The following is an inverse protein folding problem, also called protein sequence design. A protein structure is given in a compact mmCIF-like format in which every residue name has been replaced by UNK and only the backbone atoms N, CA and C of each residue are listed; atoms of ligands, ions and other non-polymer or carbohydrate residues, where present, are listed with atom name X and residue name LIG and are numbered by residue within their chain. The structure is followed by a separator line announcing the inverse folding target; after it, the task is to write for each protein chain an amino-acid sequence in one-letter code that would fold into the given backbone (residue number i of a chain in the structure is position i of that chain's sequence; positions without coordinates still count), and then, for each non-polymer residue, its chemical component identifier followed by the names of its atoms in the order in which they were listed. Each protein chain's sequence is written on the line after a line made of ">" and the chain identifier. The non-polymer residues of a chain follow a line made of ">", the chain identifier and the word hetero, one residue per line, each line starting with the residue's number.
data_IF_160789250148
#
_entry.id   IF_160789250148
#
_cell.length_a   1.000
_cell.length_b   1.000
_cell.length_c   1.000
_cell.angle_alpha   90.00
_cell.angle_beta   90.00
_cell.angle_gamma   90.00
#
_symmetry.space_group_name_H-M   'P 1'
#
loop_
_entity.id
_entity.type
_entity.pdbx_description
1 polymer ?
#
# COMPACT_ATOMS: atom_id res chain seq x y z
N UNK A 1 9.90 -16.50 23.82
CA UNK A 1 10.82 -16.71 22.60
C UNK A 1 12.03 -15.41 22.29
N UNK A 2 13.34 -16.20 22.01
CA UNK A 2 14.21 -14.99 21.57
C UNK A 2 14.62 -14.86 19.83
N UNK A 3 14.05 -13.84 19.61
CA UNK A 3 14.36 -13.39 18.07
C UNK A 3 15.31 -13.10 18.03
N UNK A 4 16.25 -12.09 18.17
CA UNK A 4 17.24 -11.13 17.94
C UNK A 4 18.41 -11.13 19.27
N UNK A 5 17.62 -11.27 20.73
CA UNK A 5 18.46 -11.79 21.61
C UNK A 5 18.90 -10.40 22.22
N UNK A 6 18.01 -8.85 21.87
CA UNK A 6 17.82 -7.74 22.71
C UNK A 6 16.55 -7.46 23.14
N UNK A 7 16.54 -7.90 24.78
CA UNK A 7 15.51 -8.01 25.39
C UNK A 7 14.08 -7.12 24.95
N UNK A 8 14.08 -6.14 25.02
CA UNK A 8 13.03 -4.87 24.23
C UNK A 8 12.51 -5.18 22.81
N UNK A 9 13.04 -5.65 21.91
CA UNK A 9 13.50 -5.96 20.70
C UNK A 9 12.40 -7.09 20.84
N UNK A 10 12.81 -8.22 21.63
CA UNK A 10 12.71 -9.14 21.72
C UNK A 10 10.60 -9.64 21.87
N UNK A 11 10.93 -8.42 23.19
CA UNK A 11 9.65 -8.02 24.25
C UNK A 11 8.48 -7.78 23.14
N UNK A 12 8.96 -6.57 21.99
CA UNK A 12 7.92 -6.56 20.98
C UNK A 12 7.47 -6.99 19.85
N UNK A 13 8.30 -8.07 19.54
CA UNK A 13 8.55 -8.77 18.48
C UNK A 13 7.31 -9.52 19.26
N UNK A 14 7.85 -10.75 20.28
CA UNK A 14 6.62 -11.45 21.02
C UNK A 14 5.01 -10.97 20.86
N UNK A 15 5.11 -9.89 21.03
CA UNK A 15 3.16 -9.25 21.49
C UNK A 15 3.23 -8.94 19.95
N UNK A 16 4.11 -8.90 18.50
CA UNK A 16 3.16 -9.21 17.54
C UNK A 16 3.22 -9.76 16.74
N UNK A 17 4.02 -10.87 16.95
CA UNK A 17 3.90 -12.30 16.86
C UNK A 17 2.82 -12.83 17.04
N UNK A 18 2.67 -12.86 18.43
CA UNK A 18 1.60 -12.98 19.69
C UNK A 18 0.07 -12.43 18.60
N UNK A 19 -0.02 -11.24 18.33
CA UNK A 19 -1.04 -10.82 17.80
C UNK A 19 -1.45 -11.41 16.60
N UNK A 20 -0.58 -11.54 15.72
CA UNK A 20 -0.89 -12.39 14.55
C UNK A 20 -1.08 -13.64 14.83
N UNK A 21 -0.71 -14.40 15.38
CA UNK A 21 -0.62 -15.91 15.69
C UNK A 21 -2.11 -16.18 16.52
N UNK A 22 -2.81 -14.96 16.88
CA UNK A 22 -4.31 -15.20 17.83
C UNK A 22 -5.52 -14.97 16.64
N UNK A 23 -5.00 -15.24 15.23
CA UNK A 23 -6.21 -14.83 14.15
C UNK A 23 -6.95 -16.30 14.32
N UNK A 24 -8.07 -15.95 14.23
CA UNK A 24 -9.12 -17.51 14.30
C UNK A 24 -8.82 -17.56 12.49
N UNK A 25 -8.64 -19.11 12.46
CA UNK A 25 -8.82 -19.66 10.90
C UNK A 25 -10.06 -19.06 9.74
N UNK A 26 -10.86 -18.97 10.73
CA UNK A 26 -12.40 -18.13 10.16
C UNK A 26 -12.12 -16.40 9.32
N UNK A 27 -11.24 -15.88 10.04
CA UNK A 27 -10.71 -14.49 9.78
C UNK A 27 -9.57 -14.22 8.82
N UNK A 28 -8.83 -15.61 8.76
CA UNK A 28 -7.65 -15.70 7.86
C UNK A 28 -7.84 -15.28 6.03
N UNK A 29 -8.80 -15.61 5.54
CA UNK A 29 -9.22 -14.66 4.13
C UNK A 29 -9.10 -13.19 3.92
N UNK A 30 -10.15 -12.58 5.37
CA UNK A 30 -10.17 -11.34 5.74
C UNK A 30 -8.60 -10.69 5.78
N UNK A 31 -7.72 -11.45 6.70
CA UNK A 31 -6.06 -11.36 6.39
C UNK A 31 -5.74 -10.64 5.34
N UNK A 32 -5.72 -11.90 4.84
CA UNK A 32 -5.16 -11.98 3.13
C UNK A 32 -5.11 -11.05 2.51
N UNK A 33 -7.18 -10.99 2.72
CA UNK A 33 -7.33 -9.62 1.40
C UNK A 33 -6.99 -8.27 1.71
N UNK A 34 -6.75 -7.74 3.14
CA UNK A 34 -5.98 -6.88 3.77
C UNK A 34 -5.00 -6.69 3.56
N UNK A 35 -3.96 -7.26 3.53
CA UNK A 35 -2.67 -7.56 3.47
C UNK A 35 -2.29 -7.08 1.85
N UNK A 36 -3.25 -8.27 0.88
CA UNK A 36 -2.83 -8.06 -0.54
C UNK A 36 -3.58 -6.27 -1.09
N UNK A 37 -4.39 -6.40 -0.65
CA UNK A 37 -5.09 -4.46 -0.75
C UNK A 37 -4.15 -3.70 -0.30
N UNK A 38 -3.38 -3.62 0.99
CA UNK A 38 -3.08 -2.52 1.33
C UNK A 38 -1.11 -2.70 0.17
N UNK A 39 -0.88 -3.47 -0.28
CA UNK A 39 0.09 -3.32 -1.28
C UNK A 39 -0.08 -2.12 -2.29
N UNK A 40 -1.22 -1.63 -2.58
CA UNK A 40 -1.61 -0.30 -3.37
C UNK A 40 -1.44 0.78 -3.22
N UNK A 41 -1.29 1.29 -1.52
CA UNK A 41 -0.78 1.85 -1.03
C UNK A 41 0.68 2.34 -0.67
N UNK A 42 1.02 1.29 0.15
CA UNK A 42 2.47 0.68 -0.05
C UNK A 42 3.32 1.18 -0.77
N UNK A 43 2.88 0.76 -2.34
CA UNK A 43 3.60 1.10 -3.57
C UNK A 43 3.26 2.60 -4.07
N UNK A 44 2.53 3.53 -3.82
CA UNK A 44 2.41 4.27 -3.91
C UNK A 44 3.11 5.50 -2.87
N UNK A 45 3.45 4.82 -2.01
CA UNK A 45 4.36 5.52 -0.93
C UNK A 45 6.03 5.83 -1.20
N UNK A 46 6.31 4.40 -1.68
CA UNK A 46 7.84 4.05 -2.61
C UNK A 46 7.15 5.36 -3.99
N UNK A 47 6.94 5.31 -4.56
CA UNK A 47 6.63 5.81 -5.95
C UNK A 47 6.65 7.37 -5.53
N UNK A 48 5.95 7.70 -4.61
CA UNK A 48 5.74 9.01 -4.48
C UNK A 48 7.41 9.79 -3.69
N UNK A 49 7.92 9.19 -3.16
CA UNK A 49 9.19 9.21 -2.41
C UNK A 49 10.03 9.16 -4.01
N UNK A 50 10.15 8.33 -4.28
CA UNK A 50 11.21 8.61 -5.74
C UNK A 50 10.47 10.31 -6.81
N UNK A 51 9.44 10.16 -6.46
CA UNK A 51 8.97 11.65 -7.23
C UNK A 51 9.67 12.99 -6.38
N UNK A 52 9.43 12.84 -5.18
CA UNK A 52 9.94 13.85 -4.25
C UNK A 52 11.30 13.89 -3.96
N UNK A 53 11.95 12.86 -4.07
CA UNK A 53 13.74 12.72 -4.37
C UNK A 53 13.95 13.52 -5.75
N UNK A 54 13.08 13.58 -6.40
CA UNK A 54 13.42 13.75 -7.77
C UNK A 54 13.65 15.81 -7.99
N UNK A 55 12.25 15.80 -7.41
CA UNK A 55 11.65 17.02 -7.35
C UNK A 55 11.71 18.14 -6.37
N UNK A 56 12.33 17.88 -4.86
CA UNK A 56 12.41 18.60 -3.62
C UNK A 56 11.29 19.07 -2.81
N UNK A 57 10.05 18.97 -3.10
CA UNK A 57 9.00 19.44 -3.11
C UNK A 57 8.30 19.05 -1.98
N UNK A 58 8.59 17.75 -1.33
CA UNK A 58 8.01 17.02 0.01
C UNK A 58 9.26 16.41 0.65
N UNK A 59 9.82 16.82 2.02
CA UNK A 59 10.65 16.38 2.92
C UNK A 59 9.91 14.72 3.36
N UNK A 60 8.34 14.83 3.44
CA UNK A 60 7.80 14.45 4.70
C UNK A 60 7.76 12.61 3.88
N UNK A 61 7.13 12.88 2.78
CA UNK A 61 6.76 11.90 1.51
C UNK A 61 8.74 11.16 1.02
N UNK A 62 9.64 11.78 0.94
CA UNK A 62 10.57 11.42 0.78
C UNK A 62 11.29 10.18 2.03
N UNK A 63 10.86 9.75 2.82
CA UNK A 63 11.23 9.00 3.56
C UNK A 63 9.78 7.86 4.20
N UNK A 64 9.93 6.85 2.89
CA UNK A 64 8.71 5.94 2.81
C UNK A 64 8.95 4.57 4.08
N UNK A 65 10.11 4.80 4.27
CA UNK A 65 10.74 3.66 5.37
C UNK A 65 10.15 4.28 6.91
N UNK A 66 10.23 5.45 7.21
CA UNK A 66 9.81 6.11 8.26
C UNK A 66 8.42 5.99 8.60
N UNK A 67 7.69 6.20 7.22
CA UNK A 67 6.17 6.06 7.30
C UNK A 67 5.74 4.63 7.71
N UNK A 68 6.68 3.35 6.66
CA UNK A 68 6.56 1.86 7.15
C UNK A 68 6.84 1.66 8.51
N UNK A 69 7.83 2.05 9.38
CA UNK A 69 7.96 1.79 10.93
C UNK A 69 6.94 2.46 11.73
N UNK A 70 6.41 3.57 11.45
CA UNK A 70 4.95 3.91 12.12
C UNK A 70 3.47 3.10 11.46
N UNK A 71 4.24 2.38 10.51
CA UNK A 71 2.59 1.24 10.32
C UNK A 71 2.63 0.20 11.28
N UNK A 72 4.06 -0.04 11.84
CA UNK A 72 4.40 -1.34 12.87
C UNK A 72 3.77 -1.00 14.02
N UNK A 73 4.07 0.35 14.27
CA UNK A 73 3.51 1.05 16.03
C UNK A 73 2.36 1.60 16.30
N UNK A 74 1.98 2.13 15.45
CA UNK A 74 0.51 2.76 15.55
C UNK A 74 -0.52 2.36 14.30
N UNK A 75 -0.49 1.19 13.95
CA UNK A 75 -1.22 0.83 12.68
C UNK A 75 -1.48 1.70 11.40
N UNK A 76 -1.42 0.78 10.16
CA UNK A 76 -1.74 1.29 9.05
C UNK A 76 -3.08 2.67 8.81
N UNK A 77 -4.01 2.35 9.19
CA UNK A 77 -5.25 2.99 9.55
C UNK A 77 -5.24 4.48 10.18
N UNK A 78 -4.00 4.22 11.13
CA UNK A 78 -3.42 5.82 11.44
C UNK A 78 -2.68 6.55 10.33
N UNK A 79 -2.02 5.72 9.99
CA UNK A 79 -0.69 6.73 9.05
C UNK A 79 -0.99 6.82 7.68
N UNK A 80 -1.34 5.80 7.27
CA UNK A 80 -1.99 6.04 5.59
C UNK A 80 -2.80 7.33 5.44
N UNK A 81 -4.04 7.40 6.10
CA UNK A 81 -4.69 8.52 6.14
C UNK A 81 -4.17 10.10 6.18
N UNK A 82 -2.29 10.14 7.37
CA UNK A 82 -1.85 10.97 7.14
C UNK A 82 -0.89 11.28 6.30
N UNK A 83 -0.92 9.94 5.60
CA UNK A 83 0.66 10.42 4.26
C UNK A 83 -0.68 10.91 2.94
N UNK A 84 -1.75 10.13 2.84
CA UNK A 84 -2.86 10.88 1.89
C UNK A 84 -2.78 12.51 2.15
N UNK A 85 -3.18 13.05 3.78
CA UNK A 85 -3.22 14.14 3.54
C UNK A 85 -1.58 15.09 2.98
N UNK A 86 -0.41 14.63 3.55
CA UNK A 86 0.69 15.14 3.21
C UNK A 86 0.75 15.10 1.89
N UNK A 87 0.21 14.20 0.98
CA UNK A 87 -0.01 14.18 -0.50
C UNK A 87 -0.74 15.17 -1.49
N UNK A 88 -1.65 15.42 -0.49
CA UNK A 88 -2.68 16.72 -1.00
C UNK A 88 -2.01 18.08 -1.01
N UNK A 89 -1.26 17.97 0.53
CA UNK A 89 -0.99 19.62 0.81
C UNK A 89 -0.06 19.89 0.39
N UNK A 90 1.26 18.71 -0.05
CA UNK A 90 2.38 19.07 -0.90
C UNK A 90 2.08 19.28 -1.90
N UNK A 91 0.74 19.06 -2.98
CA UNK A 91 0.44 19.14 -3.98
C UNK A 91 0.86 18.03 -5.09
N UNK A 92 0.97 17.21 -4.53
CA UNK A 92 1.55 15.73 -5.54
C UNK A 92 0.53 15.19 -6.17
N UNK A 93 -0.58 15.74 -5.66
CA UNK A 93 -2.00 14.90 -6.71
C UNK A 93 -2.18 15.77 -7.89
N UNK A 94 -1.26 16.86 -7.95
CA UNK A 94 -1.82 17.53 -9.23
C UNK A 94 -0.38 17.94 -9.73
N UNK A 95 0.70 16.85 -10.64
CA UNK A 95 2.03 17.22 -10.31
C UNK A 95 2.14 17.16 -11.93
N UNK A 96 2.94 17.88 -12.73
CA UNK A 96 3.02 18.17 -14.24
C UNK A 96 4.17 18.08 -14.96
N UNK A 97 4.81 17.58 -15.96
CA UNK A 97 6.00 17.91 -16.26
C UNK A 97 7.04 17.13 -15.86
N UNK A 98 8.10 18.01 -15.81
CA UNK A 98 9.23 17.23 -15.25
C UNK A 98 9.09 16.66 -13.63
N UNK A 99 8.36 17.58 -12.65
CA UNK A 99 8.00 17.12 -11.55
C UNK A 99 7.38 15.19 -11.74
N UNK A 100 6.34 14.85 -12.13
CA UNK A 100 5.62 13.98 -12.71
C UNK A 100 6.34 12.52 -13.14
N UNK A 101 7.59 12.44 -13.36
CA UNK A 101 8.03 12.06 -14.35
C UNK A 101 9.48 11.18 -13.34
N UNK A 102 9.36 9.69 -13.16
CA UNK A 102 10.46 9.18 -12.55
C UNK A 102 11.10 8.30 -13.37
N UNK A 103 12.60 8.52 -13.31
CA UNK A 103 13.48 7.37 -13.54
C UNK A 103 13.41 6.13 -13.62
N UNK A 104 14.21 5.01 -14.72
CA UNK A 104 13.97 3.92 -14.84
C UNK A 104 14.55 3.19 -13.09
N UNK A 105 15.93 3.98 -13.42
CA UNK A 105 16.25 2.99 -11.50
C UNK A 105 15.76 3.47 -10.49
N UNK A 106 14.74 4.31 -10.47
CA UNK A 106 13.86 4.17 -8.98
C UNK A 106 12.46 3.61 -9.34
N UNK A 107 11.73 3.66 -10.61
CA UNK A 107 11.14 2.99 -10.60
C UNK A 107 11.48 1.07 -10.49
N UNK A 108 12.21 1.17 -10.60
CA UNK A 108 12.59 -0.45 -10.35
C UNK A 108 12.74 -0.34 -9.10
N UNK A 109 13.29 -0.14 -8.39
CA UNK A 109 14.01 0.08 -7.14
C UNK A 109 12.68 -0.15 -5.94
N UNK A 110 11.77 0.98 -6.55
CA UNK A 110 9.96 0.66 -6.15
C UNK A 110 9.53 -0.43 -6.21
N UNK A 111 9.49 -1.39 -7.20
CA UNK A 111 8.84 -2.53 -8.07
C UNK A 111 9.36 -3.31 -7.02
N UNK A 112 10.88 -3.40 -6.64
CA UNK A 112 11.51 -4.84 -6.00
C UNK A 112 11.14 -4.10 -4.42
N UNK A 113 11.50 -3.38 -4.01
CA UNK A 113 10.72 -2.92 -2.52
C UNK A 113 9.59 -3.79 -2.66
N UNK A 114 8.55 -3.16 -3.36
CA UNK A 114 7.18 -3.64 -3.21
C UNK A 114 7.02 -5.37 -3.09
N UNK A 115 7.42 -5.57 -4.29
CA UNK A 115 7.38 -6.98 -4.72
C UNK A 115 8.33 -8.17 -3.19
N UNK A 116 9.72 -7.50 -3.27
CA UNK A 116 10.40 -8.71 -2.41
C UNK A 116 10.76 -8.22 -0.84
N UNK A 117 10.25 -6.75 -0.63
CA UNK A 117 10.07 -6.32 0.75
C UNK A 117 8.82 -6.18 1.32
N UNK A 118 7.53 -6.25 0.41
CA UNK A 118 6.49 -6.78 1.13
C UNK A 118 5.74 -8.36 0.50
N UNK A 119 5.21 -7.96 -0.55
CA UNK A 119 4.67 -9.06 -1.09
C UNK A 119 5.44 -10.59 -0.70
N UNK A 120 6.21 -10.64 -1.50
CA UNK A 120 6.57 -12.05 -1.27
C UNK A 120 6.85 -12.22 0.63
N UNK A 121 7.44 -11.50 1.54
CA UNK A 121 7.56 -11.57 2.91
C UNK A 121 5.60 -12.10 3.24
N UNK A 122 4.57 -11.25 2.60
CA UNK A 122 3.58 -11.06 3.27
C UNK A 122 2.78 -12.73 2.71
N UNK A 123 3.02 -12.90 1.57
CA UNK A 123 2.75 -14.39 1.02
C UNK A 123 4.25 -15.27 2.17
N UNK A 124 4.96 -15.19 2.71
CA UNK A 124 5.57 -15.88 3.29
C UNK A 124 4.98 -16.38 5.07
N UNK A 125 4.47 -15.51 5.27
CA UNK A 125 4.18 -15.11 6.42
C UNK A 125 2.65 -16.02 6.47
N UNK A 126 1.99 -15.44 5.63
CA UNK A 126 0.50 -16.37 5.66
C UNK A 126 0.77 -17.61 5.27
N UNK A 127 1.51 -17.77 4.42
CA UNK A 127 1.41 -19.72 4.44
C UNK A 127 1.74 -20.59 5.06
N UNK A 128 3.60 -19.78 5.69
CA UNK A 128 4.03 -20.32 6.50
C UNK A 128 3.39 -21.09 7.86
N UNK A 129 3.25 -19.62 8.37
CA UNK A 129 2.31 -19.39 9.64
C UNK A 129 3.69 -19.70 10.64
N UNK A 130 4.69 -19.57 10.33
CA UNK A 130 5.85 -19.98 11.22
C UNK A 130 6.10 -18.52 12.14
N UNK A 131 6.56 -18.29 13.55
CA UNK A 131 6.62 -17.27 14.32
C UNK A 131 8.21 -16.53 13.72
N UNK A 132 9.03 -17.51 13.45
CA UNK A 132 10.43 -16.15 12.89
C UNK A 132 9.70 -15.72 12.01
N UNK A 133 9.23 -16.09 10.79
CA UNK A 133 8.99 -15.74 9.65
C UNK A 133 7.84 -14.61 9.95
N UNK A 134 6.84 -14.54 10.84
CA UNK A 134 6.24 -13.56 11.12
C UNK A 134 7.18 -12.52 12.14
N UNK A 135 7.88 -12.77 13.04
CA UNK A 135 9.18 -11.74 13.87
C UNK A 135 9.73 -11.15 12.38
N UNK A 136 10.30 -11.65 11.45
CA UNK A 136 10.84 -11.41 10.25
C UNK A 136 10.05 -10.48 9.06
N UNK A 137 8.89 -10.39 9.17
CA UNK A 137 7.91 -9.82 8.18
C UNK A 137 7.62 -8.61 9.13
N UNK A 138 7.36 -8.59 10.30
CA UNK A 138 7.70 -7.23 11.13
C UNK A 138 8.33 -6.07 11.00
N UNK A 139 9.62 -6.01 10.12
CA UNK A 139 10.55 -5.25 9.99
C UNK A 139 10.65 -5.42 8.27
N UNK A 140 9.35 -5.43 7.93
CA UNK A 140 9.11 -5.43 6.04
C UNK A 140 9.43 -4.10 5.40
N UNK A 141 9.28 -2.98 6.10
CA UNK A 141 9.32 -1.45 5.79
C UNK A 141 11.52 -1.24 5.63
N UNK A 142 12.73 -2.08 6.48
CA UNK A 142 13.40 -2.17 6.84
C UNK A 142 13.99 -3.39 5.31
N UNK A 143 13.09 -3.91 4.82
CA UNK A 143 13.37 -5.32 3.56
C UNK A 143 13.28 -4.46 2.36
N UNK A 144 12.18 -3.51 2.76
CA UNK A 144 12.22 -2.43 1.27
C UNK A 144 12.78 -1.69 1.35
N UNK A 145 13.51 -0.70 2.23
CA UNK A 145 14.80 0.16 1.80
C UNK A 145 15.65 -0.42 1.43
N UNK A 146 16.19 -2.04 2.19
CA UNK A 146 17.66 -1.99 2.13
C UNK A 146 16.88 -2.52 0.22
N UNK A 147 16.13 -3.45 -0.19
CA UNK A 147 16.32 -3.83 -1.72
C UNK A 147 16.27 -2.57 -2.52
N UNK A 148 15.92 -1.30 -2.38
CA UNK A 148 15.46 -0.09 -3.29
C UNK A 148 17.06 0.44 -2.94
N UNK A 149 17.54 0.32 -1.62
CA UNK A 149 19.08 0.82 -1.75
C UNK A 149 20.35 -0.24 -2.48
N UNK A 150 19.99 -1.32 -2.33
CA UNK A 150 20.64 -2.18 -2.86
C UNK A 150 20.51 -2.14 -4.62
N UNK A 151 19.25 -1.88 -5.22
CA UNK A 151 18.83 -1.87 -6.72
C UNK A 151 19.59 -0.67 -6.88
N UNK A 152 19.53 0.42 -6.31
CA UNK A 152 20.29 1.99 -6.50
C UNK A 152 21.91 1.94 -6.64
N UNK A 153 22.30 0.91 -5.60
CA UNK A 153 23.57 1.00 -5.66
C UNK A 153 24.29 0.38 -6.73
N UNK A 154 23.83 -1.07 -7.32
CA UNK A 154 23.77 -1.85 -8.48
C UNK A 154 23.61 -0.54 -10.03
N UNK A 155 22.14 0.10 -9.91
CA UNK A 155 21.86 0.65 -11.34
C UNK A 155 21.72 2.16 -10.21
N UNK A 156 22.40 2.68 -10.55
CA UNK A 156 22.21 4.49 -10.19
C UNK A 156 21.13 5.42 -10.81
N UNK A 157 20.33 6.04 -10.58
CA UNK A 157 20.02 6.78 -11.21
C UNK A 157 20.40 7.98 -12.43
N UNK A 158 22.04 8.24 -12.17
CA UNK A 158 22.93 9.20 -12.56
C UNK A 158 22.77 8.50 -14.10
N UNK A 159 22.94 6.53 -14.63
CA UNK A 159 23.26 6.25 -15.24
C UNK A 159 21.54 5.56 -16.24
N UNK A 160 20.50 5.41 -15.78
CA UNK A 160 19.39 4.97 -15.73
C UNK A 160 18.14 5.99 -15.73
N UNK A 161 18.70 7.17 -16.41
CA UNK A 161 17.45 8.39 -16.24
C UNK A 161 16.61 8.56 -17.11
N UNK A 162 16.33 7.45 -18.25
CA UNK A 162 15.29 7.24 -18.92
C UNK A 162 13.75 6.70 -18.09
N UNK A 163 13.07 6.87 -18.96
CA UNK A 163 11.45 6.86 -18.04
C UNK A 163 11.04 5.32 -17.62
N UNK A 164 10.85 5.59 -16.35
CA UNK A 164 10.48 4.87 -15.70
C UNK A 164 8.65 4.10 -15.60
N UNK A 165 8.03 5.12 -16.64
CA UNK A 165 6.26 4.50 -16.80
C UNK A 165 6.53 3.49 -17.07
N UNK A 166 6.44 2.58 -17.68
CA UNK A 166 5.71 1.45 -17.64
C UNK A 166 6.38 0.43 -16.15
N UNK A 167 7.57 0.42 -15.80
CA UNK A 167 7.83 0.08 -14.78
C UNK A 167 6.84 0.53 -13.27
N UNK A 168 6.89 1.89 -13.23
CA UNK A 168 5.42 2.24 -12.68
C UNK A 168 4.24 1.62 -12.85
N UNK A 169 4.03 1.44 -13.89
CA UNK A 169 2.75 0.85 -14.24
C UNK A 169 3.00 -0.71 -13.71
N UNK A 170 3.85 -1.12 -14.18
CA UNK A 170 3.85 -2.76 -13.55
C UNK A 170 3.53 -3.21 -12.31
N UNK A 171 4.42 -1.91 -11.55
CA UNK A 171 4.10 -2.17 -10.28
C UNK A 171 2.01 -2.03 -9.73
N UNK A 172 2.13 -1.09 -10.33
CA UNK A 172 0.61 -0.99 -10.19
C UNK A 172 -0.53 -2.00 -10.43
N UNK A 173 -0.02 -2.54 -11.82
CA UNK A 173 -0.61 -3.61 -12.23
C UNK A 173 -0.54 -5.31 -11.25
N UNK A 174 0.82 -5.24 -10.92
CA UNK A 174 0.86 -6.49 -9.81
C UNK A 174 0.18 -5.83 -8.57
N UNK A 175 0.20 -5.09 -8.12
CA UNK A 175 -0.56 -5.07 -6.87
C UNK A 175 -2.05 -4.74 -7.03
N UNK A 176 -2.63 -4.74 -8.41
CA UNK A 176 -4.10 -4.76 -8.83
C UNK A 176 -4.33 -6.12 -8.52
N UNK A 177 -3.54 -6.98 -9.61
CA UNK A 177 -3.78 -8.41 -9.80
C UNK A 177 -2.99 -9.42 -8.44
N UNK A 178 -3.09 -9.13 -7.15
CA UNK A 178 -2.61 -9.29 -5.94
C UNK A 178 -4.12 -9.11 -5.36
N UNK A 179 -4.28 -7.92 -5.13
CA UNK A 179 -4.89 -7.55 -4.49
C UNK A 179 -6.78 -8.31 -5.25
N UNK A 180 -6.78 -8.32 -6.76
CA UNK A 180 -8.23 -8.79 -7.16
C UNK A 180 -8.14 -10.64 -7.08
N UNK A 181 -7.24 -10.86 -6.86
CA UNK A 181 -7.16 -12.78 -6.66
C UNK A 181 -7.69 -12.91 -5.19
N UNK A 182 -6.86 -11.79 -4.52
CA UNK A 182 -6.89 -12.39 -2.36
C UNK A 182 -8.49 -11.94 -2.41
N UNK A 183 -9.10 -10.99 -2.56
CA UNK A 183 -10.15 -10.76 -2.52
C UNK A 183 -11.44 -11.68 -3.06
N UNK A 184 -11.07 -11.68 -4.16
CA UNK A 184 -12.17 -12.66 -5.17
C UNK A 184 -12.23 -14.17 -4.46
N UNK A 185 -10.51 -14.31 -3.65
CA UNK A 185 -10.45 -15.91 -2.82
C UNK A 185 -11.15 -15.77 -1.46
N UNK A 186 -11.49 -14.27 -1.11
CA UNK A 186 -11.81 -14.35 0.26
C UNK A 186 -13.28 -14.68 0.18
N UNK A 187 -14.08 -14.12 -0.59
CA UNK A 187 -15.35 -13.65 -0.67
C UNK A 187 -15.71 -15.25 -1.35
N UNK A 188 -14.80 -15.72 -2.42
CA UNK A 188 -15.35 -16.94 -2.90
C UNK A 188 -15.46 -18.48 -1.75
N UNK A 189 -14.50 -18.01 -1.03
CA UNK A 189 -14.16 -18.52 0.48
C UNK A 189 -15.81 -18.68 1.53
N UNK A 190 -15.90 -17.99 1.14
CA UNK A 190 -16.99 -17.27 2.67
C UNK A 190 -18.47 -17.35 1.62
N UNK A 191 -19.47 -17.93 1.31
CA UNK A 191 -20.58 -18.41 0.91
C UNK A 191 -21.47 -17.67 1.56
N UNK A 192 -21.67 -17.52 3.01
CA UNK A 192 -22.14 -16.79 3.86
C UNK A 192 -22.54 -15.44 4.16
N UNK A 193 -23.19 -14.29 3.49
CA UNK A 193 -23.26 -13.15 3.66
C UNK A 193 -23.41 -12.35 4.90
N UNK A 194 -23.67 -12.88 5.90
CA UNK A 194 -23.76 -13.09 7.41
C UNK A 194 -22.11 -12.78 7.84
N UNK A 195 -21.34 -14.11 7.56
CA UNK A 195 -20.37 -14.05 8.12
C UNK A 195 -18.97 -13.21 7.41
N UNK A 196 -19.30 -13.09 5.77
CA UNK A 196 -18.87 -12.11 5.39
C UNK A 196 -18.99 -10.09 5.78
N UNK A 197 -20.27 -9.90 5.90
CA UNK A 197 -20.31 -9.04 7.10
C UNK A 197 -19.45 -8.97 8.15
N UNK A 198 -19.15 -10.16 8.73
CA UNK A 198 -19.09 -9.71 10.15
C UNK A 198 -17.20 -9.84 10.44
N UNK A 199 -17.22 -10.77 8.89
CA UNK A 199 -15.70 -10.13 8.96
C UNK A 199 -15.11 -8.74 8.13
N UNK A 200 -15.61 -8.09 7.28
CA UNK A 200 -15.67 -6.94 6.98
C UNK A 200 -15.91 -5.95 7.54
N UNK A 201 -17.02 -5.99 8.31
CA UNK A 201 -17.88 -4.62 8.69
C UNK A 201 -17.59 -4.42 10.18
N UNK A 202 -16.41 -3.37 10.73
CA UNK A 202 -16.00 -3.22 12.11
C UNK A 202 -17.54 -2.89 13.11
N UNK A 203 -17.69 -3.38 14.10
CA UNK A 203 -18.87 -2.76 14.99
C UNK A 203 -18.43 -1.67 15.43
N UNK A 204 -19.59 -0.60 15.53
CA UNK A 204 -19.46 0.68 16.09
C UNK A 204 -19.47 1.25 17.39
N UNK A 205 -19.63 -0.19 18.49
CA UNK A 205 -19.25 0.21 19.28
C UNK A 205 -18.11 -0.61 19.96
N UNK A 206 -17.01 -0.51 20.58
CA UNK A 206 -16.26 -1.07 20.71
C UNK A 206 -16.17 -2.21 21.72
N UNK A 207 -15.75 -3.65 21.81
CA UNK A 207 -16.17 -4.60 22.42
C UNK A 207 -15.33 -4.14 23.47
N UNK A 208 -16.22 -4.24 24.61
CA UNK A 208 -15.42 -4.80 26.28
C UNK A 208 -14.46 -5.52 26.61
N UNK A 209 -13.51 -4.47 26.59
CA UNK A 209 -11.93 -5.25 26.70
C UNK A 209 -11.91 -6.32 28.38
N UNK A 210 -12.73 -6.45 28.84
CA UNK A 210 -12.78 -6.94 30.30
C UNK A 210 -13.39 -8.90 29.82
N UNK A 211 -14.50 -8.69 28.52
CA UNK A 211 -14.91 -9.86 28.96
C UNK A 211 -14.77 -10.12 27.09
N UNK A 212 -14.11 -9.72 26.22
CA UNK A 212 -13.67 -9.62 24.65
C UNK A 212 -11.81 -10.54 24.54
N UNK A 213 -12.54 -11.86 23.58
CA UNK A 213 -11.01 -12.76 23.89
C UNK A 213 -10.27 -11.89 23.02
N UNK A 214 -8.98 -12.22 22.92
CA UNK A 214 -7.81 -11.79 22.11
C UNK A 214 -8.18 -11.77 20.82
N UNK A 215 -8.70 -12.80 19.97
CA UNK A 215 -8.82 -13.11 18.87
C UNK A 215 -10.01 -12.38 18.55
N UNK A 216 -10.99 -11.86 18.99
CA UNK A 216 -11.97 -10.85 18.52
C UNK A 216 -11.33 -9.38 18.73
N UNK A 217 -10.83 -8.97 19.83
CA UNK A 217 -10.50 -7.67 19.97
C UNK A 217 -9.41 -7.44 18.88
N UNK A 218 -8.67 -8.37 18.54
CA UNK A 218 -7.66 -8.44 17.00
C UNK A 218 -8.35 -7.89 15.47
N UNK A 219 -9.10 -8.94 15.78
CA UNK A 219 -9.98 -8.94 14.71
C UNK A 219 -10.66 -7.63 14.09
N UNK A 220 -11.59 -7.06 15.26
CA UNK A 220 -12.18 -5.88 15.32
C UNK A 220 -11.21 -4.67 15.20
N UNK A 221 -9.60 -4.55 15.76
CA UNK A 221 -8.88 -3.92 15.56
C UNK A 221 -8.39 -3.84 13.44
N UNK A 222 -8.03 -5.27 13.07
CA UNK A 222 -7.94 -5.09 12.00
C UNK A 222 -8.89 -4.55 10.77
N UNK A 223 -10.04 -5.19 10.89
CA UNK A 223 -11.30 -4.54 10.65
C UNK A 223 -11.53 -2.85 10.36
N UNK A 224 -10.93 -1.90 11.35
CA UNK A 224 -10.71 -0.96 11.38
C UNK A 224 -9.62 -0.08 10.48
N UNK A 225 -8.23 -0.77 11.10
CA UNK A 225 -6.87 -0.57 10.24
C UNK A 225 -7.19 -0.53 8.83
N UNK A 226 -8.00 -1.53 8.55
CA UNK A 226 -8.29 -1.75 6.90
C UNK A 226 -9.21 -0.60 6.39
N UNK A 227 -10.48 -0.13 7.44
CA UNK A 227 -11.35 0.74 6.76
C UNK A 227 -10.97 1.86 7.04
N UNK A 228 -9.77 2.40 7.47
CA UNK A 228 -9.19 3.70 7.55
C UNK A 228 -8.15 3.83 6.61
N UNK A 229 -7.02 2.31 6.62
CA UNK A 229 -6.21 2.70 5.39
C UNK A 229 -6.40 2.43 3.81
N UNK A 230 -7.85 1.82 3.84
CA UNK A 230 -8.35 1.63 2.46
C UNK A 230 -9.69 2.73 2.12
N UNK A 231 -10.21 2.77 3.00
CA UNK A 231 -10.97 3.98 3.24
C UNK A 231 -10.46 5.18 2.72
N UNK A 232 -9.76 5.82 3.57
CA UNK A 232 -8.66 7.27 3.35
C UNK A 232 -7.67 7.23 1.68
N UNK A 233 -7.70 6.05 1.18
CA UNK A 233 -7.17 5.31 0.02
C UNK A 233 -7.70 5.97 -1.02
N UNK A 234 -9.19 5.41 -0.85
CA UNK A 234 -9.93 5.33 -2.08
C UNK A 234 -10.32 7.02 -1.98
N UNK A 235 -11.13 7.18 -0.79
CA UNK A 235 -11.11 8.92 -0.61
C UNK A 235 -10.14 9.82 -1.37
N UNK A 236 -8.91 9.61 -1.15
CA UNK A 236 -7.81 10.12 -1.67
C UNK A 236 -7.44 9.98 -3.42
N UNK A 237 -8.19 9.35 -3.99
CA UNK A 237 -8.01 9.08 -5.28
C UNK A 237 -8.55 9.86 -5.91
N UNK A 238 -9.95 10.34 -5.20
CA UNK A 238 -10.54 11.79 -6.10
C UNK A 238 -9.69 13.27 -6.41
N UNK A 239 -8.80 13.03 -5.28
CA UNK A 239 -7.97 14.22 -5.53
C UNK A 239 -7.28 14.27 -6.47
N UNK A 240 -7.08 13.55 -7.69
CA UNK A 240 -6.38 13.76 -8.25
C UNK A 240 -7.50 13.98 -9.84
N UNK A 241 -8.45 13.69 -9.53
CA UNK A 241 -9.33 14.48 -10.47
C UNK A 241 -9.22 15.80 -10.76
N UNK A 242 -8.90 16.26 -12.14
CA UNK A 242 -9.00 17.58 -12.63
C UNK A 242 -10.24 18.35 -12.74
N UNK A 243 -11.40 17.63 -12.39
CA UNK A 243 -13.11 18.52 -12.40
C UNK A 243 -13.81 17.83 -12.32
N UNK A 244 -15.16 18.20 -11.52
CA UNK A 244 -16.30 17.11 -10.89
C UNK A 244 -16.60 15.72 -11.31
N UNK A 245 -16.39 16.03 -13.23
CA UNK A 245 -16.88 14.78 -13.97
C UNK A 245 -16.06 13.55 -13.61
N UNK A 246 -14.73 13.66 -13.66
CA UNK A 246 -13.50 12.91 -13.51
C UNK A 246 -13.94 12.61 -12.29
N UNK A 247 -14.17 12.98 -11.09
CA UNK A 247 -14.52 12.94 -9.39
C UNK A 247 -15.46 11.70 -9.42
N UNK A 248 -16.19 12.39 -10.16
CA UNK A 248 -17.23 11.36 -10.05
C UNK A 248 -17.19 9.91 -10.96
N UNK A 249 -16.52 9.87 -12.13
CA UNK A 249 -15.86 8.87 -12.43
C UNK A 249 -15.13 7.82 -11.72
N UNK A 250 -14.26 8.49 -10.91
CA UNK A 250 -13.72 7.79 -9.77
C UNK A 250 -14.15 7.46 -8.79
N UNK A 251 -15.05 7.92 -8.46
CA UNK A 251 -15.81 7.59 -6.97
C UNK A 251 -17.07 6.15 -7.48
N UNK A 252 -17.32 5.87 -8.86
CA UNK A 252 -18.08 5.07 -9.49
C UNK A 252 -17.24 3.86 -9.56
N UNK A 253 -16.29 3.90 -10.05
CA UNK A 253 -15.06 3.08 -10.40
C UNK A 253 -14.64 2.82 -9.05
N UNK A 254 -14.33 3.27 -7.73
CA UNK A 254 -13.50 2.63 -6.54
C UNK A 254 -14.75 2.04 -5.72
N UNK A 255 -16.02 2.59 -5.75
CA UNK A 255 -17.45 1.99 -5.39
C UNK A 255 -17.44 0.67 -6.07
N UNK A 256 -17.63 0.30 -6.78
CA UNK A 256 -17.96 -0.82 -8.09
C UNK A 256 -16.82 -1.48 -8.10
N UNK A 257 -15.50 -1.16 -8.00
CA UNK A 257 -14.13 -2.18 -8.17
C UNK A 257 -13.75 -2.52 -6.58
N UNK A 258 -14.50 -1.67 -5.17
CA UNK A 258 -14.43 -2.33 -3.94
C UNK A 258 -14.90 -3.62 -3.93
N UNK A 259 -16.11 -3.30 -4.57
CA UNK A 259 -17.28 -4.62 -4.10
C UNK A 259 -17.16 -6.09 -5.02
N UNK A 260 -16.26 -5.64 -6.43
CA UNK A 260 -15.82 -6.46 -7.65
C UNK A 260 -14.82 -7.41 -7.50
N UNK A 261 -13.50 -6.53 -7.16
CA UNK A 261 -12.43 -6.65 -7.18
C UNK A 261 -11.12 -6.19 -6.06
N UNK A 262 -11.95 -5.75 -5.28
CA UNK A 262 -11.38 -5.83 -3.60
C UNK A 262 -10.67 -4.01 -3.70
N UNK A 263 -10.81 -3.00 -2.48
CA UNK A 263 -10.15 -1.88 -2.20
C UNK A 263 -9.06 -1.42 -2.88
N UNK A 264 -7.88 -2.72 -2.74
CA UNK A 264 -6.80 -2.36 -2.99
C UNK A 264 -6.20 -2.40 -4.45
N UNK A 265 -7.22 -3.48 -5.31
CA UNK A 265 -7.60 -2.93 -7.27
C UNK A 265 -7.93 -1.69 -7.44
N UNK A 266 -9.41 -1.52 -6.71
CA UNK A 266 -9.88 -0.20 -7.01
C UNK A 266 -9.04 0.90 -6.59
N UNK A 267 -7.91 1.13 -6.14
CA UNK A 267 -7.03 2.28 -5.67
C UNK A 267 -6.03 2.02 -6.54
N UNK A 268 -5.66 0.51 -7.06
CA UNK A 268 -3.99 0.56 -8.12
C UNK A 268 -5.10 0.91 -9.27
N UNK A 269 -6.46 0.67 -9.88
CA UNK A 269 -6.99 0.80 -11.22
C UNK A 269 -7.10 2.70 -11.29
N UNK A 270 -7.23 3.41 -10.27
CA UNK A 270 -7.06 4.66 -10.31
C UNK A 270 -5.61 5.39 -10.40
N UNK A 271 -4.66 4.15 -9.59
CA UNK A 271 -3.00 5.08 -9.95
C UNK A 271 -2.69 4.54 -11.07
N UNK A 272 -2.99 3.46 -11.87
CA UNK A 272 -2.69 3.18 -13.24
C UNK A 272 -3.47 4.34 -14.00
N UNK A 273 -4.47 4.67 -14.03
CA UNK A 273 -5.03 5.92 -14.41
C UNK A 273 -4.25 7.39 -14.53
N UNK A 274 -3.62 7.41 -13.26
CA UNK A 274 -3.12 8.66 -13.01
C UNK A 274 -1.75 8.55 -13.69
N UNK A 275 -1.10 7.52 -13.40
CA UNK A 275 -0.17 7.39 -14.32
C UNK A 275 0.31 7.35 -16.04
N UNK A 276 -0.97 7.09 -16.33
CA UNK A 276 -1.56 7.39 -18.02
C UNK A 276 -1.21 9.07 -18.23
N UNK A 277 -2.27 9.23 -17.01
CA UNK A 277 -2.49 11.20 -17.41
C UNK A 277 -1.47 11.87 -17.06
N UNK A 278 -0.51 11.40 -16.10
CA UNK A 278 1.12 12.20 -15.90
C UNK A 278 1.72 11.58 -17.56
N UNK A 279 2.02 10.54 -17.59
CA UNK A 279 2.79 10.09 -18.98
C UNK A 279 2.40 10.02 -20.58
N UNK A 280 1.17 10.14 -20.12
CA UNK A 280 0.43 9.99 -21.79
C UNK A 280 -0.04 11.15 -22.68
N UNK A 281 0.40 12.18 -22.27
CA UNK A 281 0.38 13.28 -23.37
C UNK A 281 1.33 13.50 -24.15
N UNK A 282 0.82 13.41 -25.47
CA UNK A 282 2.08 13.53 -26.26
C UNK A 282 2.78 15.00 -25.66
N UNK A 283 4.17 14.79 -25.86
CA UNK A 283 4.50 15.98 -26.31
C UNK A 283 4.25 16.67 -27.45
N UNK A 284 3.48 17.92 -27.05
CA UNK A 284 3.25 18.90 -28.36
C UNK A 284 4.45 19.25 -28.85
N UNK A 285 5.42 18.47 -29.99
CA UNK A 285 6.17 18.90 -31.08
C UNK A 285 6.27 20.60 -31.12
N UNK A 286 6.80 20.85 -30.06
CA UNK A 286 6.85 22.62 -30.82
C UNK A 286 7.48 22.82 -31.85
N UNK A 287 7.08 22.99 -33.14
CA UNK A 287 7.82 23.08 -34.25
C UNK A 287 8.23 24.50 -33.97
N UNK A 288 8.98 24.63 -34.54
CA UNK A 288 9.56 26.23 -34.46
C UNK A 288 9.08 26.64 -35.63
N UNK A 289 8.18 27.54 -35.63
CA UNK A 289 7.60 28.82 -36.78
C UNK A 289 8.88 29.53 -37.10
N UNK A 290 9.15 28.59 -38.54
CA UNK A 290 10.83 29.49 -39.55
C UNK A 290 9.96 30.82 -39.76
N UNK A 291 10.30 31.87 -38.93
CA UNK A 291 10.51 32.77 -40.22
C UNK A 291 11.34 32.94 -41.42
#
# INVERSE_FOLDING_TARGET
>A
MRYVGVSFVDSFLCILVTFQSSFDPTTFPFVADFMASWSAPIALTFIEAARSARSGRSTVLAFPTILGLNYQTRGAGFVIPLFWLALILSGHTRLDGVAARIDQARAEAALFAVLGGFILPSVLMLTLQDPVVTAAWQIFPVWMWALQAAHLFIRPSSRYHTSGYRTVQATFIFTFITSAISHIAAIGATQDLGLLRDLYVPPIVPPDPATTSLHLAMHVFLQWDAVFTLGSSLLGTLWFASDAKQAILIALWDVIATVVVGPGAAVSGVLLWREWMLNGAPEEVHIPKKE
#
